data_IF_316199523518
#
_entry.id   IF_316199523518
#
_cell.length_a   1.000
_cell.length_b   1.000
_cell.length_c   1.000
_cell.angle_alpha   90.00
_cell.angle_beta   90.00
_cell.angle_gamma   90.00
#
_symmetry.space_group_name_H-M   'P 1'
#
loop_
_entity.id
_entity.type
_entity.pdbx_description
1 polymer ?
#
# COMPACT_ATOMS: atom_id res chain seq x y z
N UNK A 1 1.36 26.88 -8.37
CA UNK A 1 2.05 25.38 -8.96
C UNK A 1 0.61 24.76 -9.54
N UNK A 2 1.09 24.21 -10.41
CA UNK A 2 0.34 23.48 -10.82
C UNK A 2 -0.12 22.28 -9.94
N UNK A 3 -1.13 21.23 -9.46
CA UNK A 3 -1.02 20.32 -8.40
C UNK A 3 -0.63 19.29 -8.22
N UNK A 4 -0.45 18.37 -9.93
CA UNK A 4 0.61 17.30 -10.02
C UNK A 4 1.83 17.60 -9.85
N UNK A 5 2.60 18.93 -9.90
CA UNK A 5 3.85 19.55 -9.63
C UNK A 5 4.45 19.47 -8.41
N UNK A 6 3.46 19.49 -7.31
CA UNK A 6 3.12 19.73 -5.90
C UNK A 6 2.89 18.48 -5.44
N UNK A 7 2.02 17.21 -5.67
CA UNK A 7 2.17 16.21 -5.56
C UNK A 7 3.64 14.99 -5.82
N UNK A 8 3.89 15.48 -7.41
CA UNK A 8 5.09 14.67 -7.73
C UNK A 8 6.44 15.25 -7.04
N UNK A 9 6.44 16.10 -6.47
CA UNK A 9 7.62 16.78 -5.43
C UNK A 9 7.09 16.21 -3.90
N UNK A 10 6.01 15.99 -3.68
CA UNK A 10 5.71 15.02 -2.21
C UNK A 10 6.85 13.75 -2.60
N UNK A 11 6.24 13.27 -3.44
CA UNK A 11 6.56 11.91 -3.68
C UNK A 11 7.43 11.64 -4.10
N UNK A 12 8.24 12.47 -4.68
CA UNK A 12 10.44 12.38 -4.18
C UNK A 12 10.39 12.85 -3.30
N UNK A 13 10.32 13.39 -2.64
CA UNK A 13 10.60 14.13 -1.11
C UNK A 13 10.23 12.77 -0.02
N UNK A 14 9.52 12.01 -0.13
CA UNK A 14 9.47 10.80 0.32
C UNK A 14 10.20 9.69 -0.41
N UNK A 15 10.05 9.38 -1.14
CA UNK A 15 10.96 8.25 -1.40
C UNK A 15 12.36 8.30 -1.78
N UNK A 16 13.10 9.91 -1.77
CA UNK A 16 14.55 10.51 -1.19
C UNK A 16 14.64 9.94 0.12
N UNK A 17 13.39 10.22 1.12
CA UNK A 17 14.02 10.51 2.32
C UNK A 17 14.12 9.08 3.14
N UNK A 18 12.97 8.14 2.29
CA UNK A 18 13.17 6.91 2.62
C UNK A 18 14.54 5.99 2.36
N UNK A 19 14.95 6.76 1.05
CA UNK A 19 15.85 5.61 0.55
C UNK A 19 17.55 6.32 1.23
N UNK A 20 17.46 7.25 1.83
CA UNK A 20 19.00 8.23 2.33
C UNK A 20 18.58 7.26 3.83
N UNK A 21 17.40 6.91 4.21
CA UNK A 21 17.41 6.55 5.29
C UNK A 21 17.57 4.85 5.76
N UNK A 22 17.02 4.11 4.95
CA UNK A 22 17.73 2.48 4.13
C UNK A 22 19.09 2.59 4.24
N UNK A 23 19.32 3.03 3.25
CA UNK A 23 21.02 3.53 3.20
C UNK A 23 21.95 3.42 4.68
N UNK A 24 21.34 4.54 5.50
CA UNK A 24 21.74 4.76 6.91
C UNK A 24 21.89 3.45 7.75
N UNK A 25 20.57 2.92 7.43
CA UNK A 25 20.08 2.04 8.69
C UNK A 25 21.26 0.61 7.53
N UNK A 26 21.37 0.36 6.54
CA UNK A 26 22.32 -0.43 6.07
C UNK A 26 23.35 -0.64 6.11
N UNK A 27 24.54 0.90 6.21
CA UNK A 27 25.65 0.96 6.63
C UNK A 27 25.79 0.98 8.19
N UNK A 28 25.02 1.40 8.99
CA UNK A 28 25.27 1.67 9.96
C UNK A 28 24.58 0.90 11.32
N UNK A 29 23.55 0.58 11.18
CA UNK A 29 22.22 -0.48 12.03
C UNK A 29 22.71 -2.30 11.58
N UNK A 30 22.51 -2.44 10.55
CA UNK A 30 22.22 -3.93 9.71
C UNK A 30 23.86 -4.05 10.17
N UNK A 31 24.95 -3.99 10.47
CA UNK A 31 26.24 -4.54 10.44
C UNK A 31 26.11 -5.04 12.48
N UNK A 32 25.46 -4.24 12.96
CA UNK A 32 25.46 -4.05 14.58
C UNK A 32 23.94 -5.15 14.98
N UNK A 33 22.78 -4.93 14.72
CA UNK A 33 22.03 -5.66 14.61
C UNK A 33 20.78 -5.80 13.28
N UNK A 34 20.95 -6.82 12.72
CA UNK A 34 19.82 -7.09 11.75
C UNK A 34 18.70 -7.45 12.20
N UNK A 35 17.86 -7.80 13.14
CA UNK A 35 16.71 -7.62 13.30
C UNK A 35 16.03 -6.24 13.74
N UNK A 36 16.95 -5.66 14.25
CA UNK A 36 16.65 -4.17 14.55
C UNK A 36 16.49 -3.16 13.30
N UNK A 37 17.44 -3.46 12.26
CA UNK A 37 17.47 -2.94 11.08
C UNK A 37 16.05 -3.03 10.01
N UNK A 38 15.68 -4.64 10.21
CA UNK A 38 14.69 -5.02 9.74
C UNK A 38 13.59 -4.02 9.97
N UNK A 39 13.50 -4.09 11.42
CA UNK A 39 12.15 -3.28 11.83
C UNK A 39 12.03 -1.68 11.61
N UNK A 40 13.43 -1.09 11.11
CA UNK A 40 13.65 0.11 10.75
C UNK A 40 13.04 0.19 9.15
N UNK A 41 13.82 -0.91 8.71
CA UNK A 41 13.16 -0.85 7.17
C UNK A 41 11.99 -1.24 6.71
N UNK A 42 10.99 -1.79 7.62
CA UNK A 42 9.75 -1.85 7.65
C UNK A 42 8.94 -0.85 8.03
N UNK A 43 9.47 -0.21 8.97
CA UNK A 43 9.13 1.44 9.69
C UNK A 43 9.22 2.52 7.84
N UNK A 44 10.51 2.33 7.23
CA UNK A 44 10.54 2.91 6.40
C UNK A 44 9.63 2.63 5.07
N UNK A 45 9.63 1.34 4.74
CA UNK A 45 8.93 0.61 3.64
C UNK A 45 7.07 1.14 4.22
N UNK A 46 7.18 1.13 5.42
CA UNK A 46 5.44 1.33 5.07
C UNK A 46 5.36 2.86 4.84
N UNK A 47 6.37 3.35 5.48
CA UNK A 47 6.18 5.26 5.17
C UNK A 47 6.35 5.75 3.77
N UNK A 48 7.23 5.02 3.39
CA UNK A 48 7.00 5.20 1.90
C UNK A 48 5.86 4.87 0.62
N UNK A 49 5.20 3.84 1.33
CA UNK A 49 3.76 3.34 0.76
C UNK A 49 2.81 4.24 0.76
N UNK A 50 2.40 4.16 2.21
CA UNK A 50 1.60 5.32 3.06
C UNK A 50 1.36 6.12 2.68
N UNK A 51 2.53 6.97 2.99
CA UNK A 51 2.37 8.65 2.77
C UNK A 51 2.61 9.21 1.11
N UNK A 52 2.76 9.06 0.03
CA UNK A 52 2.16 9.32 -1.03
C UNK A 52 0.75 9.20 -1.12
N UNK A 53 -0.34 8.30 -0.35
CA UNK A 53 -1.34 7.77 -0.63
C UNK A 53 -2.62 9.22 -0.29
N UNK A 54 -2.21 10.10 1.13
CA UNK A 54 -2.88 10.80 1.34
C UNK A 54 -3.16 12.05 0.14
N UNK A 55 -1.69 12.11 -1.27
CA UNK A 55 -2.28 13.67 -1.73
C UNK A 55 -3.01 13.04 -3.35
N UNK A 56 -3.42 11.96 -3.06
CA UNK A 56 -4.09 11.34 -4.11
C UNK A 56 -5.44 11.88 -4.72
N UNK A 57 -6.39 11.93 -3.54
CA UNK A 57 -7.42 12.48 -3.97
C UNK A 57 -7.18 13.75 -4.76
N UNK A 58 -6.24 14.77 -4.07
CA UNK A 58 -6.33 16.14 -5.13
C UNK A 58 -5.56 15.81 -6.38
N UNK A 59 -4.83 15.24 -6.55
CA UNK A 59 -4.89 14.19 -8.13
C UNK A 59 -6.16 14.49 -9.44
N UNK A 60 -7.24 13.33 -7.76
CA UNK A 60 -8.58 12.88 -8.35
C UNK A 60 -9.04 14.07 -8.95
N UNK A 61 -9.52 14.74 -7.62
CA UNK A 61 -10.62 16.48 -8.04
C UNK A 61 -10.05 17.39 -9.17
N UNK A 62 -8.44 16.97 -9.43
CA UNK A 62 -8.19 17.85 -10.42
C UNK A 62 -7.97 17.23 -11.99
N UNK A 63 -7.49 16.05 -11.72
CA UNK A 63 -7.43 15.13 -12.82
C UNK A 63 -8.34 14.62 -13.56
N UNK A 64 -9.02 13.44 -12.55
CA UNK A 64 -10.00 12.64 -12.55
C UNK A 64 -9.29 11.36 -12.64
N UNK A 65 -10.09 10.35 -12.91
CA UNK A 65 -9.56 8.78 -12.95
C UNK A 65 -8.24 8.93 -13.70
N UNK A 66 -8.10 9.46 -15.04
CA UNK A 66 -6.97 9.45 -15.95
C UNK A 66 -5.63 9.91 -15.27
N UNK A 67 -5.63 10.77 -14.47
CA UNK A 67 -4.22 11.23 -13.66
C UNK A 67 -4.04 10.51 -12.57
N UNK A 68 -5.28 9.46 -11.68
CA UNK A 68 -4.61 8.92 -10.93
C UNK A 68 -4.28 7.67 -11.44
N UNK A 69 -4.50 6.84 -12.60
CA UNK A 69 -4.08 5.55 -13.24
C UNK A 69 -2.84 5.90 -13.37
N UNK A 70 -2.09 7.27 -13.80
CA UNK A 70 -0.57 7.73 -13.71
C UNK A 70 -0.15 7.47 -12.47
N UNK A 71 -0.88 8.28 -11.60
CA UNK A 71 -0.05 8.55 -10.99
C UNK A 71 0.07 7.28 -9.81
N UNK A 72 -1.06 6.30 -9.84
CA UNK A 72 -0.47 4.90 -9.15
C UNK A 72 0.44 4.44 -9.74
N UNK A 73 0.45 4.36 -10.86
CA UNK A 73 1.52 3.25 -11.87
C UNK A 73 3.08 4.03 -11.62
N UNK A 74 2.72 5.36 -11.41
CA UNK A 74 4.42 6.11 -11.02
C UNK A 74 4.95 5.41 -9.63
N UNK A 75 3.66 5.59 -8.90
CA UNK A 75 4.11 5.29 -7.48
C UNK A 75 4.18 3.69 -7.67
N UNK A 76 3.61 2.76 -8.06
CA UNK A 76 3.33 1.47 -7.79
C UNK A 76 5.23 0.68 -8.44
N UNK A 77 5.40 1.36 -9.60
CA UNK A 77 6.85 1.27 -10.25
C UNK A 77 7.76 1.77 -9.19
N UNK A 78 7.34 2.81 -8.80
CA UNK A 78 8.74 3.21 -8.09
C UNK A 78 8.85 2.42 -6.42
N UNK A 79 7.77 1.93 -6.16
CA UNK A 79 7.92 1.13 -5.23
C UNK A 79 8.22 -0.62 -5.03
N UNK A 80 7.78 -1.15 -6.81
CA UNK A 80 8.81 -2.23 -6.71
C UNK A 80 10.10 -2.24 -7.33
N UNK A 81 10.69 -1.11 -7.45
CA UNK A 81 11.58 -0.81 -7.61
C UNK A 81 12.92 -0.49 -6.65
N UNK A 82 12.73 0.26 -5.57
CA UNK A 82 13.03 0.86 -4.30
C UNK A 82 12.49 0.30 -2.85
N UNK A 83 11.37 -0.62 -2.77
CA UNK A 83 10.57 -1.00 -1.82
C UNK A 83 11.63 -2.36 -0.48
N UNK A 84 12.41 -3.15 -1.24
CA UNK A 84 13.57 -3.74 -0.55
C UNK A 84 12.52 -5.01 -0.01
N UNK A 85 12.64 -5.44 0.92
CA UNK A 85 12.88 -6.25 2.16
C UNK A 85 11.54 -6.40 2.76
N UNK A 86 10.54 -4.92 2.94
CA UNK A 86 9.81 -4.41 3.31
C UNK A 86 8.27 -4.87 3.28
N UNK A 87 7.38 -5.57 3.93
CA UNK A 87 6.29 -5.92 3.62
C UNK A 87 5.19 -4.93 3.74
N UNK A 88 4.96 -3.89 3.78
CA UNK A 88 4.44 -2.92 4.04
C UNK A 88 3.01 -2.73 3.88
N UNK A 89 2.30 -4.23 4.31
CA UNK A 89 1.25 -4.60 4.24
C UNK A 89 0.94 -5.89 5.21
N UNK A 90 -0.19 -5.69 6.15
CA UNK A 90 -0.48 -6.03 6.62
C UNK A 90 -0.90 -7.80 6.59
N UNK A 91 -1.48 -7.81 4.79
CA UNK A 91 -2.46 -9.22 4.60
C UNK A 91 -1.24 -10.39 4.52
N UNK A 92 -0.52 -10.33 4.07
CA UNK A 92 1.12 -11.56 3.67
C UNK A 92 1.40 -11.76 5.18
N UNK A 93 1.18 -10.76 6.04
CA UNK A 93 1.79 -11.52 7.64
C UNK A 93 1.22 -12.14 8.21
N UNK A 94 -0.45 -11.96 8.25
CA UNK A 94 -1.59 -12.42 9.00
C UNK A 94 -2.08 -13.34 8.51
N UNK A 95 -2.02 -14.03 7.08
CA UNK A 95 -2.20 -15.19 5.98
C UNK A 95 -0.80 -16.12 6.45
N UNK A 96 0.58 -15.54 6.38
CA UNK A 96 1.06 -16.28 6.63
C UNK A 96 1.48 -17.10 8.30
N UNK A 97 1.10 -15.80 9.21
CA UNK A 97 0.37 -16.53 10.41
C UNK A 97 -0.44 -17.81 10.37
N UNK A 98 -1.66 -17.51 9.66
CA UNK A 98 -2.80 -18.44 9.58
C UNK A 98 -2.15 -20.16 9.07
N UNK A 99 -1.06 -19.94 7.85
CA UNK A 99 -0.41 -21.27 7.34
C UNK A 99 0.60 -21.28 8.44
N UNK A 100 1.02 -20.82 9.23
CA UNK A 100 1.90 -21.19 10.46
C UNK A 100 2.84 -21.06 9.84
N UNK A 101 3.66 -20.31 9.09
CA UNK A 101 4.63 -19.85 8.32
C UNK A 101 5.65 -18.46 9.27
N UNK A 102 4.37 -18.01 9.76
CA UNK A 102 4.84 -16.88 10.53
C UNK A 102 4.38 -16.65 11.76
N UNK A 103 5.63 -16.51 12.62
CA UNK A 103 5.13 -16.20 14.73
C UNK A 103 4.23 -15.32 14.65
N UNK A 104 3.44 -15.48 15.93
CA UNK A 104 2.63 -14.68 16.15
C UNK A 104 3.71 -13.57 16.70
N UNK A 105 4.55 -13.83 17.70
CA UNK A 105 5.52 -12.45 18.10
C UNK A 105 5.78 -11.45 17.00
N UNK A 106 6.04 -11.98 15.93
CA UNK A 106 6.65 -11.71 14.37
C UNK A 106 5.74 -11.00 14.02
N UNK A 107 4.32 -11.17 13.84
CA UNK A 107 3.29 -10.60 13.17
C UNK A 107 2.73 -9.22 14.21
N UNK A 108 2.72 -9.70 15.72
CA UNK A 108 2.37 -8.60 16.11
C UNK A 108 3.51 -7.66 15.94
N UNK A 109 4.65 -7.76 16.26
CA UNK A 109 5.76 -7.00 16.23
C UNK A 109 5.98 -6.01 14.72
N UNK A 110 5.74 -6.08 13.66
CA UNK A 110 5.32 -6.34 12.46
C UNK A 110 4.46 -4.89 11.92
N UNK A 111 3.19 -5.36 12.76
CA UNK A 111 1.95 -4.98 12.80
C UNK A 111 1.96 -3.71 13.78
N UNK A 112 2.69 -3.41 14.74
CA UNK A 112 3.14 -2.26 15.84
C UNK A 112 4.05 -1.17 14.82
N UNK A 113 5.05 -1.90 14.42
CA UNK A 113 5.94 -1.18 13.52
C UNK A 113 5.31 -0.39 12.35
N UNK A 114 4.09 -0.86 11.40
CA UNK A 114 3.75 -0.84 10.52
C UNK A 114 1.95 0.22 10.84
N UNK A 115 1.87 -0.14 11.85
CA UNK A 115 0.68 0.90 12.52
C UNK A 115 1.32 2.45 12.91
N UNK A 116 2.62 2.09 13.59
CA UNK A 116 3.63 3.47 13.84
C UNK A 116 3.94 4.40 12.62
N UNK A 117 4.36 3.55 11.63
CA UNK A 117 4.69 4.21 10.16
C UNK A 117 3.18 5.17 9.36
N UNK A 118 2.54 3.93 9.60
CA UNK A 118 1.26 5.02 8.99
C UNK A 118 0.65 6.15 9.56
N UNK A 119 1.19 6.10 11.29
CA UNK A 119 0.59 7.24 11.71
C UNK A 119 1.32 8.46 11.78
N UNK A 120 3.09 8.17 11.28
CA UNK A 120 3.86 8.81 10.87
C UNK A 120 3.77 9.34 9.61
N UNK A 121 3.55 8.76 8.66
CA UNK A 121 2.77 9.17 7.18
C UNK A 121 1.67 10.35 7.03
N UNK A 122 0.96 10.24 8.32
CA UNK A 122 -0.17 11.19 8.21
C UNK A 122 0.97 12.73 8.90
N UNK A 123 1.46 12.69 9.79
CA UNK A 123 2.52 13.60 10.10
C UNK A 123 3.11 14.21 8.71
N UNK A 124 4.13 13.40 8.51
CA UNK A 124 4.79 13.87 7.32
C UNK A 124 4.38 14.60 5.85
N UNK A 125 2.63 14.13 5.35
CA UNK A 125 2.40 14.47 4.83
C UNK A 125 1.77 15.84 4.92
N UNK A 126 0.84 15.95 6.35
CA UNK A 126 0.69 17.23 6.81
C UNK A 126 1.71 18.21 7.14
N UNK A 127 2.89 17.74 7.34
CA UNK A 127 3.89 18.51 7.21
C UNK A 127 4.40 19.32 6.56
N UNK A 128 4.64 17.79 4.80
CA UNK A 128 4.43 18.56 4.17
C UNK A 128 3.52 19.45 3.13
N UNK A 129 2.18 19.37 3.53
CA UNK A 129 1.56 20.09 3.02
C UNK A 129 1.77 21.29 3.79
N UNK A 130 1.87 22.26 5.22
CA UNK A 130 2.43 22.99 5.41
C UNK A 130 3.11 24.08 5.32
N UNK A 131 3.86 23.37 3.71
CA UNK A 131 5.02 24.47 2.92
C UNK A 131 3.93 25.18 2.41
N UNK A 132 2.53 24.77 2.29
CA UNK A 132 1.68 25.68 1.13
C UNK A 132 2.20 25.72 -0.01
N UNK A 133 3.05 24.80 -0.95
CA UNK A 133 2.74 24.77 -1.98
C UNK A 133 1.61 24.70 -3.11
N UNK A 134 0.21 24.53 -2.66
CA UNK A 134 -0.66 24.15 -3.16
C UNK A 134 -1.34 24.79 -2.41
N UNK A 135 -2.82 25.41 -2.80
CA UNK A 135 -4.18 26.11 -2.07
C UNK A 135 -4.98 24.94 -1.31
N UNK A 136 -4.61 23.88 -2.19
CA UNK A 136 -5.72 22.64 -1.58
C UNK A 136 -4.95 21.92 -0.51
N UNK A 137 -3.32 21.98 -0.24
CA UNK A 137 -2.50 21.85 0.30
C UNK A 137 -2.89 22.39 1.59
N UNK A 138 -3.17 23.24 1.89
CA UNK A 138 -3.57 24.46 2.92
C UNK A 138 -5.00 24.41 3.36
N UNK A 139 -6.07 24.38 2.76
CA UNK A 139 -7.28 23.68 2.82
C UNK A 139 -7.46 22.38 3.48
N UNK A 140 -6.96 21.28 3.18
CA UNK A 140 -6.58 20.66 3.79
C UNK A 140 -6.38 20.12 5.52
N UNK A 141 -5.50 21.19 5.77
CA UNK A 141 -4.78 20.72 6.77
C UNK A 141 -5.87 21.47 7.98
N UNK A 142 -7.09 22.33 7.73
CA UNK A 142 -8.06 22.92 8.22
C UNK A 142 -9.52 22.33 8.26
N UNK A 143 -9.31 21.28 7.49
CA UNK A 143 -10.57 20.24 7.21
C UNK A 143 -10.63 19.19 8.02
N UNK A 144 -12.04 18.60 8.46
CA UNK A 144 -12.03 16.99 8.89
C UNK A 144 -11.55 15.99 7.83
N UNK A 145 -10.79 15.20 8.29
CA UNK A 145 -10.76 14.23 7.15
C UNK A 145 -12.17 13.54 6.88
N UNK A 146 -12.35 12.86 5.62
CA UNK A 146 -13.90 12.36 5.43
C UNK A 146 -13.52 11.15 4.88
N UNK A 147 -14.08 10.15 4.67
CA UNK A 147 -13.27 8.26 4.76
C UNK A 147 -14.16 8.08 2.89
N UNK A 148 -13.45 7.41 2.23
CA UNK A 148 -13.84 7.24 0.95
C UNK A 148 -14.69 6.16 0.65
N UNK A 149 -15.46 5.71 1.73
CA UNK A 149 -16.33 5.01 1.38
C UNK A 149 -17.64 5.50 1.04
N UNK A 150 -17.88 5.03 0.29
CA UNK A 150 -19.34 5.55 -0.65
C UNK A 150 -20.80 4.99 -0.38
N UNK A 151 -20.36 3.32 -0.07
CA UNK A 151 -20.97 2.56 -1.01
C UNK A 151 -21.28 1.85 0.60
N UNK A 152 -22.62 0.59 0.94
CA UNK A 152 -22.70 -0.15 1.89
C UNK A 152 -21.43 -1.35 2.28
N UNK A 153 -21.64 -1.27 3.32
CA UNK A 153 -20.35 -2.27 3.66
C UNK A 153 -20.46 -3.54 2.82
N UNK A 154 -21.24 -4.33 2.27
CA UNK A 154 -21.07 -5.33 2.26
C UNK A 154 -20.83 -4.78 0.45
N UNK A 155 -21.38 -4.20 -0.06
CA UNK A 155 -20.72 -3.76 -1.71
C UNK A 155 -19.17 -3.32 -1.24
N UNK A 156 -18.77 -2.51 -0.73
CA UNK A 156 -17.52 -1.97 0.01
C UNK A 156 -16.59 -3.42 -0.28
N UNK A 157 -16.70 -4.21 0.65
CA UNK A 157 -16.23 -5.02 1.45
C UNK A 157 -16.08 -6.01 -0.46
N UNK A 158 -16.96 -6.34 -1.09
CA UNK A 158 -16.86 -6.87 -2.50
C UNK A 158 -16.07 -6.02 -3.36
N UNK A 159 -15.88 -5.01 -3.46
CA UNK A 159 -14.79 -4.25 -4.10
C UNK A 159 -13.71 -4.60 -3.86
N UNK A 160 -13.32 -4.30 -2.73
CA UNK A 160 -11.65 -4.47 -1.68
C UNK A 160 -11.17 -5.68 -2.30
N UNK A 161 -12.43 -6.88 -1.69
CA UNK A 161 -11.94 -8.10 -1.52
C UNK A 161 -11.66 -8.40 -3.63
N UNK A 162 -12.55 -8.12 -4.09
CA UNK A 162 -12.37 -8.04 -5.79
C UNK A 162 -11.06 -7.79 -6.38
N UNK A 163 -10.80 -6.58 -5.89
CA UNK A 163 -9.58 -6.06 -6.32
C UNK A 163 -8.33 -6.50 -5.81
N UNK A 164 -8.20 -6.46 -4.63
CA UNK A 164 -6.99 -7.61 -3.87
C UNK A 164 -6.77 -8.66 -4.51
N UNK A 165 -8.21 -9.83 -4.48
CA UNK A 165 -8.25 -10.96 -5.47
C UNK A 165 -7.24 -10.75 -6.91
N UNK A 166 -7.95 -9.82 -7.68
CA UNK A 166 -8.07 -9.86 -9.22
C UNK A 166 -6.23 -9.23 -9.41
N UNK A 167 -5.36 -8.26 -8.36
CA UNK A 167 -4.20 -8.03 -8.05
C UNK A 167 -3.23 -9.28 -7.98
N UNK A 168 -3.92 -10.08 -6.87
CA UNK A 168 -3.03 -11.52 -6.73
C UNK A 168 -3.20 -12.27 -8.10
N UNK A 169 -4.42 -12.33 -8.40
CA UNK A 169 -4.30 -12.99 -10.16
C UNK A 169 -3.53 -12.63 -10.97
N UNK A 170 -3.60 -11.43 -11.08
CA UNK A 170 -2.54 -11.13 -11.99
C UNK A 170 -0.85 -11.24 -11.52
N UNK A 171 -0.93 -10.95 -10.63
CA UNK A 171 0.69 -11.33 -10.01
C UNK A 171 0.70 -12.58 -10.55
N UNK A 172 0.43 -13.37 -10.20
CA UNK A 172 0.62 -15.65 -10.51
C UNK A 172 0.53 -15.84 -11.63
N UNK A 173 -0.17 -14.59 -12.91
CA UNK A 173 -0.47 -14.94 -14.03
C UNK A 173 0.86 -14.46 -14.45
N UNK A 174 1.22 -12.93 -14.32
CA UNK A 174 2.20 -12.28 -14.79
C UNK A 174 4.25 -12.80 -14.39
N UNK A 175 3.79 -13.27 -14.07
CA UNK A 175 5.09 -14.58 -12.91
C UNK A 175 5.30 -15.54 -13.43
N UNK A 176 4.23 -16.33 -14.21
CA UNK A 176 4.21 -17.67 -15.07
C UNK A 176 4.54 -17.33 -16.33
N UNK A 177 4.03 -16.04 -16.86
CA UNK A 177 3.78 -15.95 -18.28
C UNK A 177 5.01 -15.20 -19.10
N UNK A 178 5.57 -14.01 -18.03
CA UNK A 178 6.36 -13.02 -18.45
C UNK A 178 8.14 -13.00 -17.52
N UNK A 179 8.92 -13.84 -18.63
CA UNK A 179 10.23 -14.00 -18.36
C UNK A 179 11.06 -12.61 -18.29
N UNK A 180 10.33 -11.58 -18.27
CA UNK A 180 11.52 -10.36 -18.03
C UNK A 180 10.65 -9.01 -16.65
N UNK A 181 11.47 -9.82 -15.88
CA UNK A 181 11.84 -8.86 -14.34
C UNK A 181 11.14 -7.40 -14.42
N UNK A 182 11.56 -6.54 -15.25
CA UNK A 182 11.05 -5.75 -15.89
C UNK A 182 9.77 -5.15 -16.34
N UNK A 183 9.00 -6.27 -17.10
CA UNK A 183 8.09 -6.17 -18.08
C UNK A 183 7.00 -6.69 -16.56
N UNK A 184 7.13 -7.60 -16.13
CA UNK A 184 5.86 -7.69 -14.88
C UNK A 184 5.78 -6.78 -14.06
N UNK A 185 7.25 -5.83 -13.79
CA UNK A 185 6.71 -4.71 -12.70
C UNK A 185 5.92 -3.49 -13.29
N UNK A 186 5.81 -3.07 -14.72
CA UNK A 186 5.29 -2.69 -15.47
C UNK A 186 4.03 -2.73 -15.57
N UNK A 187 3.81 -4.63 -15.78
CA UNK A 187 2.54 -4.75 -16.08
C UNK A 187 1.55 -4.63 -14.55
N UNK A 188 2.51 -5.09 -13.24
CA UNK A 188 1.41 -4.98 -11.85
C UNK A 188 1.12 -3.69 -11.93
N UNK A 189 2.22 -2.80 -12.39
CA UNK A 189 1.57 -1.29 -11.64
C UNK A 189 0.50 -0.95 -12.86
N UNK A 190 0.12 -0.96 -14.13
CA UNK A 190 -0.85 -1.02 -14.78
C UNK A 190 -1.85 -1.27 -14.35
N UNK A 191 -2.23 -2.86 -13.73
CA UNK A 191 -3.15 -3.26 -12.92
C UNK A 191 -3.57 -2.90 -11.87
N UNK A 192 -2.39 -2.40 -11.02
CA UNK A 192 -2.94 -1.77 -9.87
C UNK A 192 -3.81 -0.20 -9.87
N UNK A 193 -2.94 0.40 -11.31
CA UNK A 193 -3.60 1.29 -11.95
C UNK A 193 -5.34 1.40 -12.34
N UNK A 194 -5.24 0.83 -13.17
CA UNK A 194 -6.65 -0.21 -13.60
C UNK A 194 -8.03 -0.52 -11.95
N UNK A 195 -7.08 -1.26 -11.40
CA UNK A 195 -8.05 -1.58 -9.83
C UNK A 195 -8.37 -0.40 -8.81
N UNK A 196 -7.40 0.24 -9.13
CA UNK A 196 -7.85 1.93 -8.19
C UNK A 196 -8.91 2.11 -8.50
N UNK A 197 -8.70 2.58 -10.26
CA UNK A 197 -9.94 3.87 -10.70
C UNK A 197 -11.12 2.93 -10.78
N UNK A 198 -11.27 1.53 -11.08
CA UNK A 198 -12.64 0.90 -10.63
C UNK A 198 -13.23 1.20 -9.46
N UNK A 199 -12.46 1.00 -8.43
CA UNK A 199 -12.99 1.06 -6.74
C UNK A 199 -13.06 2.46 -6.10
N UNK A 200 -11.78 3.54 -6.74
CA UNK A 200 -11.75 4.73 -5.58
C UNK A 200 -12.83 5.66 -5.40
N UNK A 201 -13.72 5.87 -6.15
CA UNK A 201 -14.88 6.40 -5.80
C UNK A 201 -16.32 5.42 -4.73
N UNK A 202 -15.72 4.50 -4.88
CA UNK A 202 -16.72 3.46 -4.14
C UNK A 202 -16.16 3.59 -2.40
N UNK A 203 -14.60 3.23 -2.78
CA UNK A 203 -14.11 2.69 -1.40
C UNK A 203 -12.75 2.83 -0.91
N UNK A 204 -12.29 4.22 -1.81
CA UNK A 204 -10.75 4.75 -2.17
C UNK A 204 -9.82 3.40 -2.69
N UNK A 205 -10.65 1.96 -2.78
CA UNK A 205 -9.58 0.93 -3.44
C UNK A 205 -8.16 1.11 -2.79
N UNK A 206 -8.35 0.90 -1.75
CA UNK A 206 -6.71 0.60 -0.95
C UNK A 206 -5.88 -0.72 -0.74
N UNK A 207 -6.93 -2.08 -1.10
CA UNK A 207 -6.15 -3.15 -1.05
C UNK A 207 -5.28 -3.26 -0.14
N UNK A 208 -4.81 -2.52 1.15
CA UNK A 208 -4.08 -2.74 1.55
C UNK A 208 -4.56 -2.23 3.15
N UNK A 209 -4.59 -2.77 4.13
CA UNK A 209 -5.31 -2.75 5.75
C UNK A 209 -4.22 -1.10 5.90
N UNK A 210 -3.22 -1.31 6.34
CA UNK A 210 -2.67 -0.28 6.50
C UNK A 210 -2.65 0.91 6.06
N UNK A 211 -2.80 1.02 4.84
CA UNK A 211 -3.01 2.45 4.46
C UNK A 211 -4.36 2.64 4.32
N UNK A 212 -5.32 1.70 4.20
CA UNK A 212 -7.01 2.32 4.66
C UNK A 212 -6.79 2.88 5.73
N UNK A 213 -6.63 2.08 7.25
CA UNK A 213 -6.05 2.57 8.44
C UNK A 213 -5.59 3.97 8.25
N UNK A 214 -4.32 4.35 7.75
CA UNK A 214 -3.93 5.69 7.89
C UNK A 214 -4.35 6.85 7.20
N UNK A 215 -5.39 6.44 6.35
CA UNK A 215 -5.84 7.20 5.29
C UNK A 215 -7.25 8.01 5.59
N UNK A 216 -8.13 6.89 6.65
CA UNK A 216 -10.02 6.67 6.46
C UNK A 216 -10.18 6.63 7.92
N UNK A 217 -9.35 5.94 9.19
CA UNK A 217 -9.67 5.35 10.00
C UNK A 217 -9.57 6.90 11.29
N UNK A 218 -10.88 6.54 11.71
CA UNK A 218 -11.25 7.90 12.77
C UNK A 218 -11.61 9.15 12.19
N UNK A 219 -11.66 9.07 10.54
CA UNK A 219 -12.33 10.09 9.26
C UNK A 219 -13.82 9.77 9.82
N UNK A 220 -14.60 11.06 9.79
CA UNK A 220 -16.48 11.06 9.86
C UNK A 220 -16.95 10.50 8.84
N UNK A 221 -17.78 9.62 8.95
CA UNK A 221 -19.14 8.94 8.21
C UNK A 221 -18.57 7.40 8.14
N UNK A 222 -17.66 7.09 8.28
CA UNK A 222 -17.40 5.36 8.51
C UNK A 222 -17.27 5.09 9.79
N UNK A 223 -18.33 3.86 10.38
CA UNK A 223 -17.90 3.36 11.21
C UNK A 223 -16.75 2.68 11.50
N UNK A 224 -16.35 2.31 12.68
CA UNK A 224 -15.16 1.36 12.74
C UNK A 224 -15.69 -0.14 12.53
N UNK A 225 -16.29 -0.66 12.88
CA UNK A 225 -17.70 -1.73 12.18
C UNK A 225 -17.28 -1.88 10.88
N UNK A 226 -17.82 -0.88 9.93
CA UNK A 226 -17.68 -0.72 8.62
C UNK A 226 -16.04 -0.80 8.01
N UNK A 227 -15.29 -0.22 8.73
CA UNK A 227 -13.93 0.04 8.31
C UNK A 227 -13.68 -1.24 8.62
N UNK A 228 -13.39 -2.05 9.75
CA UNK A 228 -13.14 -3.19 9.74
C UNK A 228 -13.35 -4.37 8.81
N UNK A 229 -14.48 -4.78 8.27
CA UNK A 229 -15.22 -5.52 7.57
C UNK A 229 -14.43 -5.07 6.39
N UNK A 230 -14.35 -3.64 5.59
CA UNK A 230 -14.16 -3.44 4.33
C UNK A 230 -13.00 -3.27 3.78
N UNK A 231 -11.56 -2.96 4.98
CA UNK A 231 -10.36 -2.76 4.82
C UNK A 231 -9.40 -3.40 5.18
N UNK A 232 -9.91 -4.65 6.30
CA UNK A 232 -9.26 -5.22 6.78
C UNK A 232 -9.64 -6.95 6.51
N UNK A 233 -11.26 -7.38 7.04
CA UNK A 233 -11.28 -8.63 6.80
C UNK A 233 -11.49 -9.20 4.94
N UNK A 234 -12.00 -8.43 4.35
CA UNK A 234 -12.14 -8.35 2.66
C UNK A 234 -10.94 -8.46 1.87
N UNK A 235 -9.75 -7.81 2.30
CA UNK A 235 -8.69 -8.11 1.57
C UNK A 235 -8.11 -9.12 2.06
N UNK A 236 -8.46 -9.61 3.51
CA UNK A 236 -7.22 -10.92 4.02
C UNK A 236 -8.43 -12.22 3.44
N UNK A 237 -9.46 -12.04 3.37
CA UNK A 237 -10.46 -12.97 2.36
C UNK A 237 -9.88 -13.50 1.31
N UNK A 238 -9.69 -12.43 0.28
CA UNK A 238 -9.43 -12.23 -0.82
C UNK A 238 -7.75 -13.31 -0.85
N UNK A 239 -6.83 -12.84 -0.11
CA UNK A 239 -5.74 -13.86 0.42
C UNK A 239 -6.09 -15.13 0.24
N UNK A 240 -6.82 -15.71 1.18
CA UNK A 240 -7.20 -17.06 1.48
C UNK A 240 -8.04 -17.68 0.21
N UNK A 241 -8.67 -16.85 -0.39
CA UNK A 241 -9.53 -17.47 -1.82
C UNK A 241 -8.02 -17.71 -2.74
N UNK A 242 -7.52 -16.45 -3.06
CA UNK A 242 -5.88 -16.81 -4.06
C UNK A 242 -5.19 -17.97 -3.68
N UNK A 243 -4.64 -18.13 -2.29
CA UNK A 243 -4.32 -19.21 -1.93
C UNK A 243 -4.90 -20.63 -2.23
N UNK A 244 -6.29 -20.66 -2.32
CA UNK A 244 -6.84 -22.11 -2.46
C UNK A 244 -6.81 -22.05 -3.82
N UNK A 245 -6.77 -21.15 -4.93
CA UNK A 245 -7.14 -21.46 -6.33
C UNK A 245 -5.43 -21.54 -6.58
N UNK A 246 -4.74 -20.54 -6.29
CA UNK A 246 -3.00 -21.14 -6.71
C UNK A 246 -1.95 -21.61 -5.73
N UNK A 247 -2.15 -21.48 -4.32
CA UNK A 247 -1.08 -22.07 -3.80
C UNK A 247 -0.72 -23.49 -4.11
N UNK A 248 -1.49 -24.40 -4.66
CA UNK A 248 -1.05 -25.71 -5.34
C UNK A 248 -0.27 -25.17 -6.62
N UNK A 249 0.03 -25.05 -7.58
CA UNK A 249 0.50 -24.53 -8.50
C UNK A 249 1.87 -23.72 -8.38
N UNK A 250 2.21 -23.21 -7.03
CA UNK A 250 3.29 -22.69 -6.63
C UNK A 250 4.17 -23.81 -5.99
N UNK A 251 3.70 -25.08 -5.06
CA UNK A 251 4.18 -25.97 -4.66
C UNK A 251 4.96 -26.38 -5.53
N UNK A 252 4.27 -26.93 -6.86
CA UNK A 252 5.05 -27.95 -7.93
C UNK A 252 6.30 -27.61 -8.91
N UNK A 253 5.99 -25.94 -8.90
CA UNK A 253 6.67 -24.84 -9.67
C UNK A 253 7.85 -24.91 -9.20
N UNK A 254 8.18 -24.69 -7.56
CA UNK A 254 9.26 -24.82 -6.36
C UNK A 254 9.84 -26.05 -6.43
N UNK A 255 9.45 -27.21 -6.68
CA UNK A 255 10.02 -28.65 -6.69
C UNK A 255 10.85 -28.72 -7.95
N UNK A 256 10.14 -27.96 -9.39
CA UNK A 256 10.53 -28.20 -10.44
C UNK A 256 12.36 -27.32 -10.55
N UNK A 257 12.50 -26.45 -9.91
CA UNK A 257 13.40 -25.48 -9.45
C UNK A 257 14.67 -25.90 -8.60
N UNK A 258 14.39 -26.68 -7.87
CA UNK A 258 14.79 -27.27 -7.12
C UNK A 258 15.68 -28.47 -7.61
N UNK A 259 15.25 -29.42 -8.86
CA UNK A 259 15.73 -30.75 -9.35
C UNK A 259 16.78 -30.16 -10.34
#
# INVERSE_FOLDING_TARGET
MRVWVASFIFYVSVFTLCEISRFIVSRFIKPKNVYFAELLNEFIGTVQIVAPMFDVNFVLENYGLQGVMVEIIFIEIINALILRDAIADPCPLIFGFMKGVESGRRVITILAVQFSAGYFSYIVARRFWSLGMHPFHLQALEEECSADLTVTVIYGSLVEAGGCLAAKTAEVFLEEKVVNENQIIVLQAIVSGIITILGIHLTGMYANPIVAWACTFNCSEVTYFAHFFVYWMAPLLAWHIADGLFGKVEEVDTKKKEE
#
